data_IF_520496630482
#
_entry.id   IF_520496630482
#
_cell.length_a   1.000
_cell.length_b   1.000
_cell.length_c   1.000
_cell.angle_alpha   90.00
_cell.angle_beta   90.00
_cell.angle_gamma   90.00
#
_symmetry.space_group_name_H-M   'P 1'
#
loop_
_entity.id
_entity.type
_entity.pdbx_description
1 polymer ?
#
# COMPACT_ATOMS: atom_id res chain seq x y z
N UNK A 1 2.85 27.19 37.45
CA UNK A 1 2.40 25.95 36.84
C UNK A 1 1.39 26.81 35.67
N UNK A 2 1.84 27.42 34.27
CA UNK A 2 0.96 27.17 33.32
C UNK A 2 0.69 26.74 32.65
N UNK A 3 -0.39 26.05 32.17
CA UNK A 3 -1.46 25.31 31.63
C UNK A 3 -1.29 25.37 30.25
N UNK A 4 -0.81 24.43 29.51
CA UNK A 4 -0.96 24.86 28.00
C UNK A 4 -2.42 24.85 27.90
N UNK A 5 -3.15 26.08 26.75
CA UNK A 5 -4.23 25.92 26.44
C UNK A 5 -4.81 24.56 25.95
N UNK A 6 -6.08 24.64 25.73
CA UNK A 6 -6.82 23.44 25.00
C UNK A 6 -6.69 23.13 23.31
N UNK A 7 -5.96 22.41 22.54
CA UNK A 7 -5.98 22.28 21.23
C UNK A 7 -7.52 22.52 20.63
N UNK A 8 -8.05 23.22 20.09
CA UNK A 8 -9.42 23.29 19.23
C UNK A 8 -9.48 22.54 17.83
N UNK A 9 -9.21 21.25 18.50
CA UNK A 9 -9.36 20.32 16.93
C UNK A 9 -10.31 20.54 15.75
N UNK A 10 -11.77 21.25 16.42
CA UNK A 10 -12.76 21.89 15.59
C UNK A 10 -12.05 22.86 15.00
N UNK A 11 -11.20 24.04 15.28
CA UNK A 11 -10.71 25.14 14.68
C UNK A 11 -10.28 24.53 13.30
N UNK A 12 -9.01 23.70 13.79
CA UNK A 12 -8.10 22.86 12.68
C UNK A 12 -9.03 22.65 11.53
N UNK A 13 -9.67 21.31 11.94
CA UNK A 13 -10.72 20.43 11.09
C UNK A 13 -11.48 21.88 9.99
N UNK A 14 -12.17 22.87 10.82
CA UNK A 14 -13.42 24.02 9.88
C UNK A 14 -12.36 25.14 9.28
N UNK A 15 -10.80 25.55 10.01
CA UNK A 15 -10.07 25.92 9.11
C UNK A 15 -9.14 25.54 7.87
N UNK A 16 -9.29 24.25 7.32
CA UNK A 16 -9.23 23.07 7.08
C UNK A 16 -10.42 23.30 5.73
N UNK A 17 -11.37 23.57 5.82
CA UNK A 17 -12.82 23.78 4.97
C UNK A 17 -12.69 24.96 4.02
N UNK A 18 -12.22 26.51 4.80
CA UNK A 18 -12.46 27.47 4.38
C UNK A 18 -11.67 27.65 3.07
N UNK A 19 -10.09 27.42 2.87
CA UNK A 19 -9.24 27.96 2.29
C UNK A 19 -9.27 27.64 0.66
N UNK A 20 -10.46 26.32 0.46
CA UNK A 20 -10.28 25.53 -0.63
C UNK A 20 -11.68 25.45 -1.64
N UNK A 21 -11.77 27.37 -1.86
CA UNK A 21 -12.39 27.81 -3.18
C UNK A 21 -11.53 28.06 -4.19
N UNK A 22 -11.09 27.34 -5.24
CA UNK A 22 -10.24 28.23 -6.53
C UNK A 22 -9.53 27.35 -6.78
N UNK A 23 -8.82 25.63 -7.22
CA UNK A 23 -7.81 25.19 -7.83
C UNK A 23 -8.37 24.31 -8.76
N UNK A 24 -7.66 23.38 -9.56
CA UNK A 24 -7.93 22.54 -10.59
C UNK A 24 -7.98 21.03 -9.90
N UNK A 25 -9.52 20.34 -10.21
CA UNK A 25 -9.81 19.56 -9.91
C UNK A 25 -8.93 18.01 -9.44
N UNK A 26 -7.84 17.42 -10.16
CA UNK A 26 -6.68 16.78 -10.06
C UNK A 26 -5.98 16.80 -8.83
N UNK A 27 -5.62 18.36 -8.24
CA UNK A 27 -4.68 17.98 -7.15
C UNK A 27 -5.70 17.98 -6.06
N UNK A 28 -6.30 18.44 -6.20
CA UNK A 28 -7.35 18.03 -4.95
C UNK A 28 -7.96 16.71 -4.78
N UNK A 29 -8.05 16.86 -5.61
CA UNK A 29 -8.64 14.93 -5.39
C UNK A 29 -7.51 14.19 -4.58
N UNK A 30 -6.11 14.21 -4.91
CA UNK A 30 -4.90 14.01 -4.62
C UNK A 30 -4.64 14.60 -3.32
N UNK A 31 -4.99 15.41 -3.02
CA UNK A 31 -4.32 16.41 -1.39
C UNK A 31 -5.80 15.79 -0.85
N UNK A 32 -6.72 15.49 -1.18
CA UNK A 32 -8.22 15.39 -0.24
C UNK A 32 -7.73 13.73 0.67
N UNK A 33 -7.39 12.90 -0.57
CA UNK A 33 -7.13 11.62 -0.25
C UNK A 33 -5.90 11.25 0.79
N UNK A 34 -4.79 12.22 0.38
CA UNK A 34 -3.63 12.12 1.24
C UNK A 34 -3.71 12.41 2.65
N UNK A 35 -4.81 13.77 3.10
CA UNK A 35 -5.20 14.31 3.89
C UNK A 35 -6.07 13.06 4.43
N UNK A 36 -7.20 12.58 4.10
CA UNK A 36 -7.88 11.66 5.07
C UNK A 36 -6.95 10.56 5.42
N UNK A 37 -6.55 10.04 4.33
CA UNK A 37 -5.40 8.74 4.78
C UNK A 37 -4.52 9.23 6.02
N UNK A 38 -3.41 10.14 6.17
CA UNK A 38 -2.83 11.04 7.01
C UNK A 38 -3.71 11.24 8.05
N UNK A 39 -5.28 11.09 8.72
CA UNK A 39 -5.58 11.66 9.51
C UNK A 39 -6.08 10.47 9.86
N UNK A 40 -6.36 9.72 9.08
CA UNK A 40 -6.73 8.15 9.35
C UNK A 40 -5.99 7.47 10.26
N UNK A 41 -4.44 7.18 9.88
CA UNK A 41 -3.33 7.11 10.23
C UNK A 41 -2.92 7.45 11.77
N UNK A 42 -3.33 8.70 11.89
CA UNK A 42 -2.87 9.33 13.61
C UNK A 42 -4.38 9.32 14.24
N UNK A 43 -5.23 9.52 13.80
CA UNK A 43 -6.50 8.48 14.77
C UNK A 43 -6.10 7.13 14.71
N UNK A 44 -5.63 6.43 14.26
CA UNK A 44 -5.33 4.81 14.33
C UNK A 44 -4.19 4.53 15.12
N UNK A 45 -3.24 5.00 15.22
CA UNK A 45 -2.24 5.55 15.95
C UNK A 45 -2.17 5.76 17.27
N UNK A 46 -3.14 6.85 17.67
CA UNK A 46 -3.38 7.77 18.71
C UNK A 46 -5.01 6.24 19.73
N UNK A 47 -5.27 5.57 18.89
CA UNK A 47 -6.16 4.33 19.85
C UNK A 47 -5.46 3.56 19.70
N UNK A 48 -4.15 3.16 18.88
CA UNK A 48 -3.65 2.04 19.01
C UNK A 48 -3.12 1.71 21.17
N UNK A 49 -3.16 0.79 20.92
CA UNK A 49 -3.26 0.04 22.51
C UNK A 49 -1.41 0.18 22.66
N UNK A 50 -1.05 1.88 23.41
CA UNK A 50 0.31 1.82 24.06
C UNK A 50 0.72 3.02 23.10
N UNK A 51 -0.32 3.90 22.46
CA UNK A 51 -0.51 5.26 21.67
C UNK A 51 1.10 6.25 22.50
N UNK A 52 1.09 6.96 21.32
CA UNK A 52 2.31 8.40 21.33
C UNK A 52 2.33 8.83 22.78
N UNK A 53 1.67 8.90 23.44
CA UNK A 53 1.46 9.76 24.39
C UNK A 53 0.98 8.97 25.84
N UNK A 54 0.78 7.30 25.92
CA UNK A 54 -0.05 6.31 26.76
C UNK A 54 1.97 6.13 27.78
N UNK A 55 1.93 6.95 28.44
CA UNK A 55 3.36 6.38 29.53
C UNK A 55 2.37 5.11 30.07
N UNK A 56 3.36 3.79 29.32
CA UNK A 56 3.61 2.97 29.94
C UNK A 56 4.54 3.24 31.38
N UNK A 57 3.68 3.81 32.37
CA UNK A 57 4.21 4.10 33.89
C UNK A 57 5.65 2.77 33.80
N UNK A 58 6.25 3.25 34.16
CA UNK A 58 7.97 2.80 34.23
C UNK A 58 7.48 2.08 35.53
N UNK A 59 6.45 1.87 35.73
CA UNK A 59 5.73 1.23 36.96
C UNK A 59 5.29 -0.55 36.60
N UNK A 60 4.92 -1.08 35.64
CA UNK A 60 4.43 -2.33 35.39
C UNK A 60 5.85 -2.81 34.14
N UNK A 61 6.50 -2.62 34.06
CA UNK A 61 7.35 -3.15 33.08
C UNK A 61 8.57 -3.52 34.77
N UNK A 62 8.00 -3.41 35.99
CA UNK A 62 9.07 -3.58 37.25
C UNK A 62 8.82 -5.02 38.31
N UNK A 63 8.12 -5.67 37.36
CA UNK A 63 8.12 -7.33 38.34
C UNK A 63 8.63 -7.94 37.50
N UNK A 64 9.96 -9.06 37.74
CA UNK A 64 10.91 -9.66 36.92
C UNK A 64 12.29 -8.70 35.97
N UNK A 65 12.52 -7.87 36.33
CA UNK A 65 14.00 -8.50 36.34
C UNK A 65 15.03 -9.73 36.38
N UNK A 66 14.83 -10.21 34.95
CA UNK A 66 15.90 -11.51 35.10
C UNK A 66 17.39 -11.32 35.89
N UNK A 67 17.87 -11.91 36.68
CA UNK A 67 19.00 -11.13 37.22
C UNK A 67 20.27 -11.44 36.07
N UNK A 68 20.24 -10.41 35.79
CA UNK A 68 21.64 -9.74 35.25
C UNK A 68 22.78 -10.75 34.39
N UNK A 69 22.08 -10.98 33.62
CA UNK A 69 23.09 -11.20 32.35
C UNK A 69 24.04 -10.32 32.00
N UNK A 70 25.26 -10.43 31.53
CA UNK A 70 25.58 -9.13 31.42
C UNK A 70 25.47 -7.80 30.22
N UNK A 71 24.76 -7.36 30.23
CA UNK A 71 24.67 -6.04 29.66
C UNK A 71 25.48 -6.10 28.37
N UNK A 72 26.56 -6.83 28.43
CA UNK A 72 27.56 -7.19 26.94
C UNK A 72 26.78 -8.02 26.05
N UNK A 73 26.47 -9.33 26.80
CA UNK A 73 25.76 -10.67 26.13
C UNK A 73 24.16 -9.77 25.49
N UNK A 74 23.61 -9.19 26.19
CA UNK A 74 22.22 -8.95 26.27
C UNK A 74 22.15 -7.87 24.47
N UNK A 75 23.44 -6.60 25.03
CA UNK A 75 23.59 -6.02 23.90
C UNK A 75 24.26 -6.54 22.40
N UNK A 76 25.16 -7.81 22.46
CA UNK A 76 25.48 -8.23 21.49
C UNK A 76 24.00 -9.50 20.89
N UNK A 77 23.32 -9.84 21.66
CA UNK A 77 22.11 -10.53 21.37
C UNK A 77 21.42 -9.36 20.37
N UNK A 78 21.27 -8.09 21.02
CA UNK A 78 20.19 -7.18 20.55
C UNK A 78 20.99 -6.45 18.79
N UNK A 79 22.37 -6.48 19.33
CA UNK A 79 23.00 -6.06 18.04
C UNK A 79 23.06 -6.95 17.04
N UNK A 80 23.04 -8.43 17.43
CA UNK A 80 23.00 -9.49 16.27
C UNK A 80 21.47 -9.39 15.96
N UNK A 81 20.65 -9.60 16.20
CA UNK A 81 18.70 -9.13 16.05
C UNK A 81 18.54 -7.88 15.15
N UNK A 82 19.30 -6.99 15.23
CA UNK A 82 19.38 -5.66 14.89
C UNK A 82 20.68 -6.09 13.41
N UNK A 83 21.59 -6.17 13.43
CA UNK A 83 22.38 -6.79 12.34
C UNK A 83 21.34 -8.30 11.67
N UNK A 84 20.47 -8.93 12.11
CA UNK A 84 19.93 -10.09 11.26
C UNK A 84 19.00 -9.25 10.78
N UNK A 85 17.95 -8.84 11.31
CA UNK A 85 16.50 -7.57 11.24
C UNK A 85 17.15 -6.80 9.94
N UNK A 86 16.77 -6.73 8.63
CA UNK A 86 17.26 -5.86 7.88
C UNK A 86 16.16 -4.48 8.48
N UNK A 87 16.77 -3.61 8.14
CA UNK A 87 15.36 -2.01 8.32
C UNK A 87 15.06 -1.84 7.44
N UNK A 88 14.89 -2.47 6.10
CA UNK A 88 14.44 -2.01 4.77
C UNK A 88 13.82 -4.03 4.68
N UNK A 89 12.35 -3.98 3.84
CA UNK A 89 12.48 -5.13 2.91
C UNK A 89 12.99 -5.86 2.47
N UNK A 90 13.18 -6.97 2.60
CA UNK A 90 14.48 -7.76 1.70
C UNK A 90 13.32 -7.84 0.06
N UNK A 91 13.57 -7.01 -1.38
CA UNK A 91 13.39 -7.03 -2.11
C UNK A 91 14.04 -7.63 -3.51
N UNK A 92 13.35 -8.46 -3.85
CA UNK A 92 14.08 -8.95 -5.55
C UNK A 92 13.52 -8.23 -6.57
N UNK A 93 14.48 -7.01 -6.82
CA UNK A 93 14.14 -6.34 -8.05
C UNK A 93 13.90 -6.60 -9.15
N UNK A 94 14.25 -8.07 -9.59
CA UNK A 94 14.00 -9.24 -11.00
C UNK A 94 12.29 -8.80 -11.13
N UNK A 95 12.22 -9.64 -9.90
CA UNK A 95 10.67 -10.11 -9.46
C UNK A 95 9.73 -8.53 -9.46
N UNK A 96 10.20 -7.55 -8.98
CA UNK A 96 9.39 -6.56 -9.21
C UNK A 96 9.49 -5.91 -10.34
N UNK A 97 11.29 -5.80 -11.71
CA UNK A 97 10.64 -5.72 -12.82
C UNK A 97 9.92 -6.30 -13.72
N UNK A 98 9.52 -7.75 -13.41
CA UNK A 98 9.11 -8.64 -14.24
C UNK A 98 7.54 -8.19 -14.04
N UNK A 99 7.45 -7.74 -12.90
CA UNK A 99 5.69 -7.87 -12.47
C UNK A 99 5.66 -6.12 -13.22
N UNK A 100 6.69 -5.76 -12.98
CA UNK A 100 5.77 -4.14 -13.99
C UNK A 100 6.13 -4.31 -15.23
N UNK A 101 6.31 -5.46 -16.12
CA UNK A 101 6.50 -5.80 -17.37
C UNK A 101 5.05 -6.59 -17.40
N UNK A 102 4.78 -7.16 -16.62
CA UNK A 102 3.62 -7.97 -16.76
C UNK A 102 2.27 -7.27 -16.32
N UNK A 103 2.31 -6.21 -15.88
CA UNK A 103 1.05 -5.20 -15.82
C UNK A 103 0.79 -4.44 -17.29
N UNK A 104 1.82 -4.37 -17.84
CA UNK A 104 1.72 -3.97 -19.38
C UNK A 104 1.14 -5.16 -20.19
N UNK A 105 1.53 -6.09 -20.28
CA UNK A 105 0.42 -7.73 -20.38
C UNK A 105 -0.67 -7.95 -20.05
N UNK A 106 -1.25 -7.27 -18.99
CA UNK A 106 -2.64 -7.50 -18.30
C UNK A 106 -3.30 -6.62 -19.25
N UNK A 107 -3.11 -5.20 -18.70
CA UNK A 107 -3.00 -4.27 -19.35
C UNK A 107 -3.75 -4.26 -20.96
N UNK A 108 -2.73 -4.77 -21.98
CA UNK A 108 -2.98 -4.72 -23.25
C UNK A 108 -4.01 -5.93 -23.96
N UNK A 109 -3.75 -7.18 -23.11
CA UNK A 109 -4.48 -8.17 -22.90
C UNK A 109 -6.42 -8.07 -22.50
N UNK A 110 -6.42 -7.29 -21.57
CA UNK A 110 -7.59 -6.51 -20.80
C UNK A 110 -8.51 -5.97 -21.82
N UNK A 111 -7.69 -5.18 -22.34
CA UNK A 111 -8.15 -3.78 -23.56
C UNK A 111 -8.02 -3.87 -24.58
N UNK A 112 -7.65 -5.57 -25.09
CA UNK A 112 -7.85 -5.81 -26.49
C UNK A 112 -8.98 -6.43 -26.69
N UNK A 113 -9.71 -5.97 -27.70
CA UNK A 113 -11.05 -6.13 -28.88
C UNK A 113 -11.65 -7.27 -28.47
N UNK A 114 -10.85 -7.87 -28.26
CA UNK A 114 -11.53 -9.82 -28.24
C UNK A 114 -11.88 -9.72 -26.93
N UNK A 115 -11.30 -9.40 -25.93
CA UNK A 115 -11.68 -9.73 -24.33
C UNK A 115 -12.61 -8.25 -23.82
N UNK A 116 -12.06 -7.26 -23.57
CA UNK A 116 -12.70 -6.33 -23.02
C UNK A 116 -12.98 -5.25 -23.64
N UNK A 117 -12.13 -4.93 -24.32
CA UNK A 117 -11.69 -3.66 -25.01
C UNK A 117 -13.00 -3.31 -25.74
N UNK A 118 -13.54 -3.74 -26.26
CA UNK A 118 -15.30 -3.23 -26.70
C UNK A 118 -16.20 -2.62 -26.24
N UNK A 119 -16.01 -3.69 -24.73
CA UNK A 119 -17.10 -3.19 -23.77
C UNK A 119 -16.33 -1.99 -22.94
N UNK A 120 -15.64 -2.22 -22.90
CA UNK A 120 -14.76 -0.70 -22.39
C UNK A 120 -15.03 0.55 -23.15
N UNK A 121 -15.11 0.82 -24.28
CA UNK A 121 -15.01 1.58 -24.99
C UNK A 121 -16.17 2.28 -25.51
N UNK A 122 -17.04 1.11 -25.35
CA UNK A 122 -18.09 1.60 -24.99
C UNK A 122 -19.33 1.93 -24.13
N UNK A 123 -18.68 2.02 -22.65
CA UNK A 123 -19.04 2.29 -21.41
C UNK A 123 -18.41 3.46 -21.24
N UNK A 124 -17.05 3.77 -22.15
CA UNK A 124 -16.39 5.11 -21.73
C UNK A 124 -16.76 6.26 -22.82
N UNK A 125 -17.04 5.60 -23.75
CA UNK A 125 -17.56 6.46 -25.03
C UNK A 125 -16.42 7.12 -26.08
N UNK A 126 -15.24 6.32 -25.93
CA UNK A 126 -14.17 6.15 -26.82
C UNK A 126 -14.59 5.62 -28.40
N UNK A 127 -13.65 6.38 -29.20
CA UNK A 127 -14.03 5.25 -30.78
C UNK A 127 -11.94 5.30 -30.55
N UNK A 128 -12.00 3.79 -31.72
CA UNK A 128 -10.81 3.74 -31.94
C UNK A 128 -9.35 4.92 -32.13
N UNK A 129 -10.04 5.37 -32.88
CA UNK A 129 -8.77 6.93 -33.45
C UNK A 129 -8.79 7.73 -32.34
N UNK A 130 -10.01 7.77 -31.19
CA UNK A 130 -9.61 8.84 -30.34
C UNK A 130 -8.58 8.03 -29.06
N UNK A 131 -8.24 6.76 -28.70
CA UNK A 131 -7.46 6.02 -28.59
C UNK A 131 -6.33 6.35 -28.83
N UNK A 132 -5.91 5.42 -30.32
CA UNK A 132 -5.06 5.93 -31.08
C UNK A 132 -4.28 6.92 -30.96
N UNK A 133 -4.72 8.32 -30.69
CA UNK A 133 -4.47 9.52 -30.61
C UNK A 133 -3.85 10.26 -29.14
N UNK A 134 -3.98 9.20 -28.50
CA UNK A 134 -3.94 9.74 -26.89
C UNK A 134 -2.75 10.16 -27.19
N UNK A 135 -2.09 10.57 -25.22
CA UNK A 135 -0.50 11.50 -25.43
C UNK A 135 -0.08 10.19 -25.09
N UNK A 136 1.32 10.57 -25.87
CA UNK A 136 2.54 9.37 -25.52
C UNK A 136 3.01 9.50 -24.16
N UNK A 137 2.84 10.40 -23.43
CA UNK A 137 3.87 10.53 -22.04
C UNK A 137 2.43 9.54 -20.82
N UNK A 138 1.20 9.18 -21.44
CA UNK A 138 0.93 8.07 -20.47
C UNK A 138 1.25 6.86 -20.38
N UNK A 139 2.17 6.41 -21.17
CA UNK A 139 3.45 4.71 -21.28
C UNK A 139 3.65 4.94 -20.08
N UNK A 140 5.29 5.91 -20.22
CA UNK A 140 5.97 6.10 -18.89
C UNK A 140 5.36 5.91 -17.82
N UNK A 141 4.38 7.31 -17.75
CA UNK A 141 3.60 7.20 -17.04
C UNK A 141 3.11 5.81 -16.02
N UNK A 142 2.60 5.34 -16.96
CA UNK A 142 2.16 4.08 -16.37
C UNK A 142 2.96 3.09 -16.08
N UNK A 143 3.80 2.55 -16.66
CA UNK A 143 4.98 2.06 -16.47
C UNK A 143 5.87 2.64 -15.03
N UNK A 144 5.60 3.62 -14.49
CA UNK A 144 6.66 4.57 -13.11
C UNK A 144 5.25 3.83 -12.43
N UNK A 145 4.22 4.02 -12.74
CA UNK A 145 3.40 3.98 -11.68
C UNK A 145 3.17 2.31 -11.06
N UNK A 146 3.06 1.07 -12.33
CA UNK A 146 3.30 -0.21 -11.81
C UNK A 146 4.31 -0.40 -11.38
N UNK A 147 5.94 -0.43 -11.65
CA UNK A 147 6.95 -0.09 -10.87
C UNK A 147 6.75 0.34 -9.03
N UNK A 148 6.30 1.36 -8.81
CA UNK A 148 6.34 2.16 -7.89
C UNK A 148 5.03 0.49 -6.97
N UNK A 149 3.84 0.32 -7.44
CA UNK A 149 3.18 -0.67 -7.35
C UNK A 149 3.55 -1.54 -6.99
N UNK A 150 4.54 -2.16 -7.55
CA UNK A 150 5.07 -3.77 -7.63
C UNK A 150 5.57 -3.56 -6.60
N UNK A 151 6.88 -2.90 -6.27
CA UNK A 151 7.44 -2.38 -5.06
C UNK A 151 7.03 -2.76 -4.27
N UNK A 152 5.89 -1.79 -3.79
CA UNK A 152 4.79 -1.80 -2.52
C UNK A 152 4.60 -2.98 -2.38
N UNK A 153 4.25 -3.83 -3.70
CA UNK A 153 3.35 -5.60 -2.86
C UNK A 153 4.99 -6.21 -2.45
N UNK A 154 5.43 -6.18 -3.37
CA UNK A 154 6.70 -6.78 -2.88
C UNK A 154 7.31 -6.60 -0.99
N UNK A 155 6.93 -5.26 -0.89
CA UNK A 155 7.31 -4.71 0.47
C UNK A 155 6.39 -5.39 1.39
N UNK A 156 5.45 -4.57 1.14
CA UNK A 156 4.20 -5.37 2.14
C UNK A 156 3.84 -6.87 2.15
N UNK A 157 4.11 -7.60 1.13
CA UNK A 157 4.16 -9.43 1.11
C UNK A 157 5.17 -9.76 2.05
N UNK A 158 6.12 -9.19 2.14
CA UNK A 158 7.84 -9.60 2.69
C UNK A 158 7.07 -9.14 3.97
N UNK A 159 7.18 -8.40 4.57
CA UNK A 159 6.28 -7.69 5.90
C UNK A 159 5.29 -8.69 6.27
N UNK A 160 4.52 -9.08 5.47
CA UNK A 160 3.15 -9.91 6.21
C UNK A 160 3.63 -11.19 6.50
N UNK A 161 4.72 -11.26 5.43
CA UNK A 161 5.34 -12.77 5.55
C UNK A 161 6.42 -13.30 7.29
N UNK A 162 7.43 -11.77 7.36
CA UNK A 162 7.66 -12.18 8.76
C UNK A 162 6.94 -12.17 10.01
N UNK A 163 5.33 -11.58 9.59
CA UNK A 163 4.03 -11.93 10.75
C UNK A 163 3.53 -12.87 10.73
N UNK A 164 3.41 -13.23 9.98
CA UNK A 164 2.16 -14.73 9.95
C UNK A 164 2.87 -16.08 9.09
N UNK A 165 4.39 -15.46 9.03
CA UNK A 165 4.94 -17.23 8.61
C UNK A 165 4.36 -17.85 7.11
N UNK A 166 4.73 -18.98 7.33
CA UNK A 166 4.28 -19.69 6.31
C UNK A 166 4.31 -19.93 4.86
N UNK A 167 3.85 -19.72 3.76
CA UNK A 167 4.00 -19.72 2.16
C UNK A 167 4.62 -17.94 1.81
N UNK A 168 5.40 -18.32 1.44
CA UNK A 168 5.97 -16.35 0.76
C UNK A 168 5.08 -15.98 0.21
N UNK A 169 4.16 -16.96 -1.11
CA UNK A 169 3.23 -16.72 -1.90
C UNK A 169 1.80 -16.40 -1.62
N UNK A 170 1.93 -17.01 -1.00
CA UNK A 170 0.15 -17.02 0.12
C UNK A 170 0.11 -15.47 0.36
N UNK A 171 1.36 -15.14 1.39
CA UNK A 171 1.71 -13.81 2.01
C UNK A 171 1.27 -12.71 1.29
N UNK A 172 2.10 -12.71 -0.19
CA UNK A 172 2.26 -11.73 -0.98
C UNK A 172 0.61 -11.63 -1.74
N UNK A 173 0.45 -12.73 -1.94
CA UNK A 173 -1.25 -12.65 -2.76
C UNK A 173 -2.26 -12.26 -1.93
N UNK A 174 -2.61 -13.09 -0.60
CA UNK A 174 -3.81 -12.06 0.25
C UNK A 174 -3.54 -10.90 0.63
N UNK A 175 -2.28 -10.55 0.64
CA UNK A 175 -1.53 -9.10 1.46
C UNK A 175 -1.92 -8.21 0.02
N UNK A 176 -1.76 -8.55 -1.13
CA UNK A 176 -2.04 -7.62 -2.46
C UNK A 176 -3.81 -7.55 -2.39
N UNK A 177 -4.51 -9.07 -2.38
CA UNK A 177 -5.93 -8.75 -2.76
C UNK A 177 -6.78 -7.58 -1.32
N UNK A 178 -6.11 -7.92 -0.57
CA UNK A 178 -6.54 -7.14 1.09
C UNK A 178 -5.93 -5.47 0.24
N UNK A 179 -5.00 -5.28 0.05
CA UNK A 179 -4.88 -3.78 -0.49
C UNK A 179 -5.63 -3.03 -1.36
N UNK A 180 -5.60 -4.15 -2.17
CA UNK A 180 -6.60 -3.82 -3.77
C UNK A 180 -8.07 -3.53 -3.35
N UNK A 181 -8.28 -4.65 -2.45
CA UNK A 181 -9.91 -4.18 -1.69
C UNK A 181 -10.32 -3.08 -1.18
N UNK A 182 -9.13 -2.42 0.18
CA UNK A 182 -9.59 -1.72 0.39
C UNK A 182 -9.02 -0.05 -0.05
N UNK A 183 -8.13 -0.46 -1.15
CA UNK A 183 -7.72 1.16 -1.84
C UNK A 183 -8.13 1.28 -3.15
N UNK A 184 -8.39 0.14 -4.07
CA UNK A 184 -9.09 0.43 -5.10
C UNK A 184 -10.58 0.25 -5.05
N UNK A 185 -11.11 -1.30 -5.09
CA UNK A 185 -12.32 -1.58 -4.76
C UNK A 185 -13.41 -0.67 -3.47
N UNK A 186 -12.98 -0.52 -2.86
CA UNK A 186 -13.72 0.96 -1.81
C UNK A 186 -13.64 1.65 -2.49
N UNK A 187 -12.84 2.31 -3.07
CA UNK A 187 -12.29 4.11 -3.68
C UNK A 187 -13.47 4.09 -4.71
N UNK A 188 -13.25 2.98 -5.28
CA UNK A 188 -14.14 2.57 -6.87
C UNK A 188 -15.74 3.07 -6.22
N UNK A 189 -16.17 2.00 -5.23
CA UNK A 189 -17.28 2.14 -5.02
C UNK A 189 -18.02 3.21 -4.66
N UNK A 190 -17.13 4.04 -3.45
CA UNK A 190 -17.47 5.20 -2.71
C UNK A 190 -17.59 6.34 -4.44
N UNK A 191 -17.06 6.52 -4.66
CA UNK A 191 -16.52 7.37 -6.05
C UNK A 191 -17.91 6.98 -7.44
N UNK A 192 -18.59 5.54 -7.12
CA UNK A 192 -19.80 5.73 -8.10
C UNK A 192 -20.88 6.06 -7.05
N UNK A 193 -20.74 5.73 -5.64
CA UNK A 193 -21.84 5.98 -5.05
C UNK A 193 -22.44 7.98 -5.18
N UNK A 194 -21.38 8.69 -6.01
CA UNK A 194 -21.36 10.15 -6.05
C UNK A 194 -21.42 10.22 -7.58
N UNK A 195 -21.31 9.66 -7.98
CA UNK A 195 -20.81 9.88 -9.76
C UNK A 195 -22.61 10.31 -10.57
N UNK A 196 -22.66 10.86 -11.59
CA UNK A 196 -23.73 10.32 -12.76
C UNK A 196 -23.31 9.43 -13.59
N UNK A 197 -22.42 9.08 -13.76
CA UNK A 197 -21.86 7.84 -14.76
C UNK A 197 -22.42 6.26 -14.16
N UNK A 198 -23.75 6.01 -14.40
CA UNK A 198 -24.42 4.24 -13.75
C UNK A 198 -23.19 3.54 -13.99
N UNK A 199 -22.48 3.59 -13.19
CA UNK A 199 -21.45 2.63 -12.74
C UNK A 199 -20.98 1.57 -14.05
N UNK A 200 -20.74 1.73 -15.40
CA UNK A 200 -20.73 0.66 -16.28
C UNK A 200 -18.91 0.78 -16.34
N UNK A 201 -18.19 1.60 -16.15
CA UNK A 201 -16.69 2.24 -16.89
C UNK A 201 -15.94 1.44 -15.32
N UNK A 202 -16.71 1.72 -14.33
CA UNK A 202 -16.04 1.10 -12.89
C UNK A 202 -15.69 -0.12 -12.85
N UNK A 203 -16.67 -1.04 -12.65
CA UNK A 203 -16.10 -2.58 -12.37
C UNK A 203 -15.44 -2.93 -13.95
N UNK A 204 -15.36 -2.47 -14.68
CA UNK A 204 -14.16 -3.14 -15.29
C UNK A 204 -12.66 -2.67 -15.14
N UNK A 205 -12.62 -1.30 -14.62
CA UNK A 205 -11.52 -0.80 -14.43
C UNK A 205 -11.23 -1.47 -13.12
N UNK A 206 -12.03 -1.83 -11.97
CA UNK A 206 -11.45 -2.16 -10.67
C UNK A 206 -10.89 -3.86 -11.44
N UNK A 207 -11.65 -4.59 -11.88
CA UNK A 207 -11.13 -5.79 -12.71
C UNK A 207 -10.14 -5.69 -13.17
N UNK A 208 -9.70 -5.06 -14.02
CA UNK A 208 -8.43 -4.42 -14.12
C UNK A 208 -7.50 -4.91 -13.79
N UNK A 209 -7.55 -3.93 -12.69
CA UNK A 209 -6.41 -3.35 -11.73
C UNK A 209 -6.44 -4.71 -10.65
N UNK A 210 -7.29 -5.81 -10.42
CA UNK A 210 -7.05 -6.92 -9.59
C UNK A 210 -6.57 -8.10 -10.14
N UNK A 211 -7.05 -8.29 -11.61
CA UNK A 211 -6.55 -9.00 -12.40
C UNK A 211 -4.97 -8.48 -12.32
N UNK A 212 -4.42 -7.28 -12.92
CA UNK A 212 -3.27 -6.75 -12.68
C UNK A 212 -2.40 -7.02 -10.97
N UNK A 213 -3.03 -6.65 -10.31
CA UNK A 213 -2.30 -7.07 -8.51
C UNK A 213 -2.08 -8.34 -8.51
N UNK A 214 -2.84 -9.10 -8.63
CA UNK A 214 -3.12 -10.61 -9.00
C UNK A 214 -1.97 -11.16 -9.47
N UNK A 215 -1.69 -10.80 -11.04
CA UNK A 215 -0.37 -11.38 -11.63
C UNK A 215 0.70 -10.87 -10.88
N UNK A 216 0.89 -9.38 -10.36
CA UNK A 216 2.37 -9.12 -9.94
C UNK A 216 2.49 -10.11 -8.84
N UNK A 217 1.69 -10.13 -8.07
CA UNK A 217 1.65 -10.57 -6.91
C UNK A 217 2.21 -11.99 -7.02
N UNK A 218 1.47 -12.64 -8.09
CA UNK A 218 2.16 -14.14 -8.56
C UNK A 218 3.73 -14.11 -8.98
N UNK A 219 4.19 -13.60 -9.49
CA UNK A 219 5.24 -13.18 -9.73
C UNK A 219 5.83 -13.17 -9.09
N UNK A 220 5.88 -12.07 -8.05
CA UNK A 220 6.34 -11.60 -6.58
C UNK A 220 6.58 -12.94 -5.82
N UNK A 221 5.46 -13.36 -5.49
CA UNK A 221 5.76 -14.68 -4.94
C UNK A 221 5.99 -15.92 -4.91
N UNK A 222 6.00 -15.76 -6.28
CA UNK A 222 6.86 -17.64 -6.53
C UNK A 222 8.15 -16.79 -6.90
N UNK A 223 8.84 -15.76 -6.98
CA UNK A 223 10.27 -15.69 -7.22
C UNK A 223 10.41 -14.79 -5.69
N UNK A 224 10.75 -15.30 -4.68
CA UNK A 224 11.20 -14.64 -3.38
C UNK A 224 12.45 -14.10 -3.05
N UNK A 225 12.75 -13.03 -2.54
CA UNK A 225 13.87 -12.22 -2.02
C UNK A 225 14.86 -13.21 -2.07
N UNK A 226 16.26 -13.02 -2.59
CA UNK A 226 17.36 -13.68 -2.13
C UNK A 226 17.65 -13.59 -0.84
N UNK A 227 17.82 -14.56 0.03
CA UNK A 227 18.21 -14.97 1.47
C UNK A 227 17.07 -14.50 2.23
N UNK A 228 15.99 -15.18 2.01
CA UNK A 228 14.54 -15.41 2.66
C UNK A 228 14.82 -16.29 3.81
N UNK A 229 15.28 -17.92 3.19
CA UNK A 229 15.29 -18.55 4.26
C UNK A 229 16.58 -18.48 5.06
N UNK A 230 17.86 -17.75 4.93
CA UNK A 230 18.79 -17.40 5.66
C UNK A 230 18.33 -16.82 6.63
N UNK A 231 17.06 -15.51 6.57
CA UNK A 231 17.26 -14.53 7.37
C UNK A 231 15.68 -15.28 8.89
N UNK A 232 14.62 -16.13 7.87
CA UNK A 232 14.13 -16.60 8.82
C UNK A 232 14.73 -17.97 9.69
N UNK A 233 15.83 -18.48 9.18
CA UNK A 233 16.72 -19.21 10.26
C UNK A 233 17.12 -18.41 11.70
N UNK A 234 17.09 -17.02 11.22
CA UNK A 234 17.65 -16.11 12.37
C UNK A 234 16.96 -16.02 13.30
N UNK A 235 16.08 -15.19 12.82
CA UNK A 235 14.52 -14.75 13.29
C UNK A 235 13.91 -15.73 14.17
N UNK A 236 13.73 -16.43 13.65
CA UNK A 236 12.47 -17.92 13.60
C UNK A 236 13.03 -18.89 14.81
N UNK A 237 14.62 -19.07 15.49
CA UNK A 237 15.24 -19.91 15.55
C UNK A 237 15.36 -19.88 16.88
#
# INVERSE_FOLDING_TARGET
MASTPPVNYLAVLLTGWILFVGFKVTVHTVLNEFLIMTVMALIIGLWAPGGLGGGATSASWRADKPRRAPYALAMNELLAVNLAVPTTPLINYWAVLAAMVSSMVVGFVFYHRKVLGTRWMAAVGHTEESVESGPVWIYPAAMAASFVTAWILAGAGYLSYLFYGGSFLWNVLLTGWILWFGLTALRFFVHDLFGPSRGKHTWLAALNEFATVTVMCLIIGLWEPAGLDQYVQVVGG
#
